data_IF_918106757989
#
_entry.id   IF_918106757989
#
_cell.length_a   1.000
_cell.length_b   1.000
_cell.length_c   1.000
_cell.angle_alpha   90.00
_cell.angle_beta   90.00
_cell.angle_gamma   90.00
#
_symmetry.space_group_name_H-M   'P 1'
#
loop_
_entity.id
_entity.type
_entity.pdbx_description
1 polymer ?
#
# COMPACT_ATOMS: atom_id res chain seq x y z
N UNK A 1 -11.14 -12.06 24.74
CA UNK A 1 -11.27 -10.83 23.68
C UNK A 1 -12.19 -11.78 22.30
N UNK A 2 -13.52 -10.42 22.56
CA UNK A 2 -14.09 -10.59 21.59
C UNK A 2 -13.64 -10.13 20.01
N UNK A 3 -13.88 -10.88 18.69
CA UNK A 3 -13.22 -10.52 17.51
C UNK A 3 -13.64 -9.07 16.84
N UNK A 4 -13.17 -8.11 16.66
CA UNK A 4 -13.29 -7.01 15.89
C UNK A 4 -13.87 -7.23 14.47
N UNK A 5 -15.32 -7.96 14.71
CA UNK A 5 -15.92 -8.19 13.32
C UNK A 5 -17.21 -7.77 13.30
N UNK A 6 -17.02 -6.78 12.33
CA UNK A 6 -18.61 -5.94 12.18
C UNK A 6 -19.42 -6.90 11.93
N UNK A 7 -20.53 -6.69 12.43
CA UNK A 7 -22.01 -7.59 12.62
C UNK A 7 -22.31 -6.68 11.24
N UNK A 8 -22.87 -8.05 10.60
CA UNK A 8 -23.00 -7.98 8.97
C UNK A 8 -24.43 -6.66 8.85
N UNK A 9 -23.55 -5.79 7.87
CA UNK A 9 -24.79 -4.70 7.76
C UNK A 9 -23.85 -3.19 8.23
N UNK A 10 -23.22 -3.29 9.54
CA UNK A 10 -22.69 -2.02 10.19
C UNK A 10 -21.75 -1.60 9.75
N UNK A 11 -21.24 -0.19 9.14
CA UNK A 11 -19.70 0.22 8.56
C UNK A 11 -19.02 -0.07 10.02
N UNK A 12 -17.65 0.18 9.72
CA UNK A 12 -16.64 -0.33 10.70
C UNK A 12 -16.81 1.79 11.11
N UNK A 13 -16.31 2.09 12.26
CA UNK A 13 -15.99 2.75 12.88
C UNK A 13 -14.65 4.37 12.31
N UNK A 14 -14.00 3.62 11.12
CA UNK A 14 -12.89 4.30 10.41
C UNK A 14 -12.87 2.63 9.12
N UNK A 15 -12.96 4.14 8.06
CA UNK A 15 -12.74 3.25 6.83
C UNK A 15 -11.30 2.87 6.74
N UNK A 16 -11.32 2.12 5.56
CA UNK A 16 -10.09 1.80 5.57
C UNK A 16 -8.47 2.58 5.08
N UNK A 17 -9.30 3.81 4.43
CA UNK A 17 -8.60 4.77 4.01
C UNK A 17 -8.22 4.74 5.50
N UNK A 18 -8.69 5.69 6.27
CA UNK A 18 -8.78 6.28 7.79
C UNK A 18 -7.57 5.74 8.61
N UNK A 19 -7.58 4.00 8.11
CA UNK A 19 -6.60 3.05 8.76
C UNK A 19 -5.30 3.12 7.72
N UNK A 20 -5.64 3.03 6.67
CA UNK A 20 -4.23 2.99 5.80
C UNK A 20 -3.43 4.74 5.90
N UNK A 21 -4.07 5.79 5.96
CA UNK A 21 -3.79 6.37 6.29
C UNK A 21 -3.06 7.06 7.70
N UNK A 22 -3.18 6.56 8.86
CA UNK A 22 -2.87 6.51 10.16
C UNK A 22 -1.51 5.56 9.90
N UNK A 23 -1.31 4.72 9.36
CA UNK A 23 -0.46 3.43 9.35
C UNK A 23 0.95 3.85 8.57
N UNK A 24 0.34 4.59 7.19
CA UNK A 24 1.55 4.82 6.15
C UNK A 24 1.61 6.17 5.86
N UNK A 25 0.64 7.05 6.46
CA UNK A 25 0.78 8.51 6.27
C UNK A 25 0.15 9.47 5.20
N UNK A 26 0.26 10.26 5.25
CA UNK A 26 -0.69 10.78 3.68
C UNK A 26 -0.26 10.73 2.31
N UNK A 27 -1.40 10.44 1.85
CA UNK A 27 -1.01 9.93 0.11
C UNK A 27 -0.15 11.41 -0.77
N UNK A 28 0.40 11.17 -1.50
CA UNK A 28 0.27 12.54 -2.46
C UNK A 28 1.04 13.47 -1.98
N UNK A 29 1.91 13.63 -0.79
CA UNK A 29 2.95 14.73 0.00
C UNK A 29 3.81 14.93 -1.46
N UNK A 30 4.23 16.21 -1.65
CA UNK A 30 5.44 16.77 -2.80
C UNK A 30 6.38 16.26 -1.90
N UNK A 31 7.29 15.73 -3.27
CA UNK A 31 8.80 15.72 -2.74
C UNK A 31 8.71 13.70 -2.09
N UNK A 32 7.78 13.49 -1.23
CA UNK A 32 7.81 12.29 -0.27
C UNK A 32 7.45 11.35 -1.17
N UNK A 33 8.04 10.07 -0.81
CA UNK A 33 7.77 8.59 -1.57
C UNK A 33 6.40 8.46 -1.04
N UNK A 34 5.80 7.48 -2.06
CA UNK A 34 4.55 6.58 -2.37
C UNK A 34 4.63 5.99 -0.97
N UNK A 35 3.37 6.44 0.29
CA UNK A 35 3.13 4.92 1.35
C UNK A 35 3.10 3.84 0.82
N UNK A 36 2.78 3.31 -0.19
CA UNK A 36 2.46 2.23 -1.36
C UNK A 36 3.85 1.44 -1.32
N UNK A 37 3.89 0.32 -0.80
CA UNK A 37 4.68 -0.49 -1.42
C UNK A 37 4.81 -1.68 -1.93
N UNK A 38 6.04 -2.52 -2.66
CA UNK A 38 5.61 -3.03 -3.33
C UNK A 38 5.57 -4.76 -2.80
N UNK A 39 4.66 -5.20 -2.84
CA UNK A 39 4.63 -6.99 -1.85
C UNK A 39 6.10 -7.83 -2.43
N UNK A 40 6.18 -8.26 -1.77
CA UNK A 40 7.84 -9.15 -1.37
C UNK A 40 7.94 -9.82 -3.33
N UNK A 41 6.93 -10.78 -3.70
CA UNK A 41 6.57 -11.23 -4.79
C UNK A 41 6.98 -10.62 -6.07
N UNK A 42 6.35 -9.25 -5.95
CA UNK A 42 6.44 -8.60 -6.76
C UNK A 42 7.41 -7.87 -7.03
N UNK A 43 8.44 -7.54 -5.74
CA UNK A 43 9.54 -6.96 -5.37
C UNK A 43 10.98 -7.77 -6.22
N UNK A 44 10.60 -9.13 -6.00
CA UNK A 44 11.44 -10.12 -6.86
C UNK A 44 11.18 -10.21 -8.07
N UNK A 45 10.37 -10.09 -8.15
CA UNK A 45 9.97 -10.19 -9.47
C UNK A 45 10.22 -8.80 -10.71
N UNK A 46 10.96 -7.89 -9.84
CA UNK A 46 10.92 -6.70 -10.90
C UNK A 46 12.63 -6.68 -11.13
N UNK A 47 12.64 -6.41 -12.58
CA UNK A 47 13.98 -6.78 -12.56
C UNK A 47 14.14 -5.16 -12.14
N UNK A 48 15.82 -5.00 -10.87
CA UNK A 48 16.17 -3.83 -10.30
C UNK A 48 17.15 -3.25 -11.19
N UNK A 49 17.83 -3.93 -11.95
CA UNK A 49 18.98 -3.70 -12.93
C UNK A 49 18.08 -2.86 -13.98
N UNK A 50 17.96 -1.66 -14.61
CA UNK A 50 17.20 -1.64 -16.16
C UNK A 50 18.62 -1.77 -16.86
N UNK A 51 18.31 -3.03 -17.56
CA UNK A 51 18.70 -3.28 -18.59
C UNK A 51 19.41 -1.74 -19.92
N UNK A 52 20.96 -1.44 -19.78
CA UNK A 52 21.33 -0.01 -20.50
C UNK A 52 21.07 -0.61 -22.10
N UNK A 53 19.61 -0.75 -22.08
CA UNK A 53 19.17 -0.12 -23.72
C UNK A 53 19.00 -1.60 -24.36
N UNK A 54 18.29 -2.42 -25.03
CA UNK A 54 18.04 -2.99 -25.84
C UNK A 54 18.19 -2.50 -27.03
N UNK A 55 19.10 -2.78 -27.63
CA UNK A 55 19.44 -2.19 -29.21
C UNK A 55 18.05 -2.43 -30.26
N UNK A 56 17.48 -1.97 -30.48
CA UNK A 56 17.04 -2.22 -31.98
C UNK A 56 17.17 -2.97 -32.70
#
# INVERSE_FOLDING_TARGET
MTPDKPIDGVEPERSEDDIQREELGPRGVPGKESPAKMTPQREKKTPKDVDPGHPA
#
